data_IF_349734068953
#
_entry.id   IF_349734068953
#
_cell.length_a   1.000
_cell.length_b   1.000
_cell.length_c   1.000
_cell.angle_alpha   90.00
_cell.angle_beta   90.00
_cell.angle_gamma   90.00
#
_symmetry.space_group_name_H-M   'P 1'
#
loop_
_entity.id
_entity.type
_entity.pdbx_description
1 polymer ?
#
# COMPACT_ATOMS: atom_id res chain seq x y z
N UNK A 1 -37.25 33.76 21.23
CA UNK A 1 -36.04 33.32 21.46
C UNK A 1 -35.52 33.26 20.17
N UNK A 2 -35.03 34.33 20.12
CA UNK A 2 -33.95 34.69 18.62
C UNK A 2 -33.20 33.23 18.57
N UNK A 3 -33.29 32.84 16.96
CA UNK A 3 -32.58 31.81 16.86
C UNK A 3 -31.29 31.94 16.20
N UNK A 4 -30.01 30.95 17.06
CA UNK A 4 -28.60 31.31 17.20
C UNK A 4 -28.26 30.71 15.50
N UNK A 5 -27.63 32.10 14.61
CA UNK A 5 -27.09 31.81 13.66
C UNK A 5 -26.42 30.63 12.89
N UNK A 6 -27.05 30.03 11.96
CA UNK A 6 -26.66 28.77 11.52
C UNK A 6 -25.46 28.52 11.05
N UNK A 7 -24.38 28.12 10.92
CA UNK A 7 -23.13 28.01 9.73
C UNK A 7 -22.71 26.51 9.85
N UNK A 8 -22.81 26.80 8.45
CA UNK A 8 -22.39 25.44 7.70
C UNK A 8 -20.97 25.19 7.50
N UNK A 9 -20.27 24.21 8.03
CA UNK A 9 -18.30 24.06 7.08
C UNK A 9 -18.72 22.76 6.95
N UNK A 10 -17.48 22.84 5.54
CA UNK A 10 -17.31 21.48 4.62
C UNK A 10 -16.01 21.42 4.76
N UNK A 11 -15.22 20.26 5.68
CA UNK A 11 -13.89 20.00 5.48
C UNK A 11 -13.51 18.50 5.11
N UNK A 12 -12.23 18.48 4.76
CA UNK A 12 -11.65 17.37 3.99
C UNK A 12 -10.23 16.97 5.16
N UNK A 13 -10.31 15.30 5.69
CA UNK A 13 -9.49 14.85 6.16
C UNK A 13 -8.67 13.73 5.94
N UNK A 14 -7.88 13.03 6.53
CA UNK A 14 -7.28 11.76 6.26
C UNK A 14 -6.98 10.71 7.31
N UNK A 15 -7.65 9.36 7.14
CA UNK A 15 -6.86 8.18 7.96
C UNK A 15 -5.41 8.23 7.34
N UNK A 16 -4.33 8.17 8.34
CA UNK A 16 -3.34 7.52 7.70
C UNK A 16 -2.42 6.72 8.45
N UNK A 17 -2.47 5.46 8.43
CA UNK A 17 -1.76 4.74 8.84
C UNK A 17 -0.74 3.95 8.32
N UNK A 18 0.53 3.77 9.35
CA UNK A 18 1.67 3.06 9.03
C UNK A 18 1.85 2.15 9.83
N UNK A 19 2.07 1.05 10.04
CA UNK A 19 1.66 -0.26 10.59
C UNK A 19 1.20 0.03 12.28
N UNK A 20 1.06 -0.01 13.33
CA UNK A 20 0.43 0.00 14.77
C UNK A 20 0.23 1.58 15.11
N UNK A 21 0.65 2.83 14.35
CA UNK A 21 0.78 4.10 14.09
C UNK A 21 -0.58 4.61 13.16
N UNK A 22 -1.16 6.06 14.07
CA UNK A 22 -2.27 6.91 13.14
C UNK A 22 -1.05 8.03 12.92
N UNK A 23 -1.08 8.83 11.54
CA UNK A 23 -0.81 10.48 11.76
C UNK A 23 -1.79 10.75 12.16
N UNK A 24 -1.18 11.93 13.12
CA UNK A 24 -2.31 13.11 13.46
C UNK A 24 -1.88 14.29 13.88
N UNK A 25 -2.68 15.30 14.00
CA UNK A 25 -2.63 16.96 14.20
C UNK A 25 -2.87 16.76 15.35
N UNK A 26 -1.93 18.25 16.04
CA UNK A 26 -2.70 17.95 17.60
C UNK A 26 -3.38 20.37 17.50
N UNK A 27 -4.06 19.81 17.96
CA UNK A 27 -5.18 21.58 17.73
C UNK A 27 -4.41 22.31 18.85
N UNK A 28 -4.16 23.64 17.96
CA UNK A 28 -3.43 25.12 18.75
C UNK A 28 -4.46 25.44 19.77
N UNK A 29 -3.94 26.14 20.53
CA UNK A 29 -4.37 26.66 21.88
C UNK A 29 -5.87 27.73 21.05
N UNK A 30 -5.54 28.00 20.23
CA UNK A 30 -6.19 29.56 19.63
C UNK A 30 -7.66 28.40 19.34
N UNK A 31 -7.73 27.15 19.04
CA UNK A 31 -9.10 25.98 18.84
C UNK A 31 -9.46 25.63 19.89
N UNK A 32 -8.56 25.08 21.10
CA UNK A 32 -8.77 24.85 22.26
C UNK A 32 -7.85 24.71 23.49
N UNK A 33 -8.35 24.59 24.47
CA UNK A 33 -7.70 24.67 25.66
C UNK A 33 -6.55 23.50 26.35
N UNK A 34 -7.67 22.44 25.95
CA UNK A 34 -6.67 20.88 26.34
C UNK A 34 -6.20 20.92 25.23
N UNK A 35 -5.34 20.03 25.66
CA UNK A 35 -4.59 19.17 24.41
C UNK A 35 -5.57 17.89 23.76
N UNK A 36 -5.44 17.94 22.62
CA UNK A 36 -6.45 17.56 21.45
C UNK A 36 -5.86 17.22 20.02
N UNK A 37 -5.85 15.61 19.54
CA UNK A 37 -5.85 15.69 18.41
C UNK A 37 -7.08 15.34 17.58
N UNK A 38 -6.63 15.06 16.41
CA UNK A 38 -7.63 15.48 14.95
C UNK A 38 -6.80 14.68 13.55
N UNK A 39 -7.83 13.95 13.22
CA UNK A 39 -6.73 13.65 11.89
C UNK A 39 -6.24 15.04 11.51
N UNK A 40 -5.15 14.71 10.47
CA UNK A 40 -4.71 16.11 9.24
C UNK A 40 -5.63 16.18 8.04
N UNK A 41 -6.14 17.71 8.02
CA UNK A 41 -6.94 18.01 7.34
C UNK A 41 -7.53 18.98 7.78
N UNK A 42 -8.39 19.87 6.70
CA UNK A 42 -9.28 21.34 7.41
C UNK A 42 -10.05 21.34 6.33
N UNK A 43 -10.58 22.67 6.51
CA UNK A 43 -11.38 23.44 5.67
C UNK A 43 -11.34 23.57 4.13
N UNK A 44 -12.34 23.06 3.34
CA UNK A 44 -12.05 23.70 1.92
C UNK A 44 -12.21 25.20 2.12
N UNK A 45 -11.61 25.69 0.45
CA UNK A 45 -11.54 26.94 0.18
C UNK A 45 -12.45 26.72 -1.05
N UNK A 46 -13.41 28.02 -1.30
CA UNK A 46 -13.88 28.21 -2.09
C UNK A 46 -14.06 27.68 -3.65
N UNK A 47 -14.37 26.54 -4.03
CA UNK A 47 -14.23 26.04 -5.13
C UNK A 47 -12.85 24.99 -5.17
N UNK A 48 -12.64 24.63 -4.07
CA UNK A 48 -11.72 23.70 -4.15
C UNK A 48 -12.57 22.07 -3.72
N UNK A 49 -11.71 21.08 -4.75
CA UNK A 49 -11.97 20.04 -4.42
C UNK A 49 -11.50 19.53 -3.58
N UNK A 50 -12.53 18.61 -2.60
CA UNK A 50 -11.83 17.94 -1.49
C UNK A 50 -10.73 17.06 -1.44
N UNK A 51 -10.36 16.36 -2.40
CA UNK A 51 -9.27 15.68 -2.42
C UNK A 51 -8.16 16.53 -2.56
N UNK A 52 -8.24 17.66 -2.90
CA UNK A 52 -6.81 18.84 -3.53
C UNK A 52 -7.05 19.13 -2.18
N UNK A 53 -7.89 19.38 -1.39
CA UNK A 53 -8.07 20.55 -0.03
C UNK A 53 -7.34 19.21 1.01
N UNK A 54 -7.30 18.20 1.35
CA UNK A 54 -6.80 17.40 2.17
C UNK A 54 -5.54 16.99 2.04
N UNK A 55 -5.18 17.00 0.67
CA UNK A 55 -3.92 16.61 0.35
C UNK A 55 -2.71 18.04 0.67
N UNK A 56 -3.55 18.91 0.57
CA UNK A 56 -2.95 20.64 1.08
C UNK A 56 -2.95 20.63 2.40
N UNK A 57 -4.01 20.67 2.95
CA UNK A 57 -3.72 20.56 4.29
C UNK A 57 -3.09 19.72 5.38
N UNK A 58 -2.81 18.21 4.66
CA UNK A 58 -1.86 17.47 4.83
C UNK A 58 -0.10 17.71 5.53
N UNK A 59 0.11 18.03 3.69
CA UNK A 59 1.34 18.90 3.76
C UNK A 59 1.40 20.78 4.69
N UNK A 60 0.56 21.55 4.58
CA UNK A 60 0.99 22.40 5.80
C UNK A 60 0.98 21.78 7.23
N UNK A 61 0.26 21.20 7.56
CA UNK A 61 -0.19 20.50 8.70
C UNK A 61 0.85 19.70 9.18
N UNK A 62 1.58 18.90 8.23
CA UNK A 62 2.54 17.96 8.69
C UNK A 62 3.59 17.40 7.82
N UNK A 63 3.88 18.90 6.86
CA UNK A 63 5.16 18.90 5.87
C UNK A 63 5.35 17.47 4.84
N UNK A 64 4.08 16.54 5.15
CA UNK A 64 4.51 15.13 4.53
C UNK A 64 3.84 15.27 3.30
N UNK A 65 4.24 14.64 2.15
CA UNK A 65 3.30 14.62 0.61
C UNK A 65 3.04 13.21 0.57
N UNK A 66 1.30 13.61 1.07
CA UNK A 66 0.41 12.32 0.72
C UNK A 66 -0.07 12.27 -0.44
N UNK A 67 -0.68 10.98 -0.38
CA UNK A 67 -1.85 10.06 -1.46
C UNK A 67 -3.11 10.28 -0.69
N UNK A 68 -4.04 10.20 -1.55
CA UNK A 68 -5.71 9.69 -0.84
C UNK A 68 -6.20 8.79 -1.73
N UNK A 69 -7.17 8.18 -1.39
CA UNK A 69 -8.01 6.98 -2.26
C UNK A 69 -8.93 7.58 -2.83
N UNK A 70 -9.56 7.21 -3.73
CA UNK A 70 -10.76 8.26 -4.35
C UNK A 70 -11.89 8.18 -3.85
N UNK A 71 -12.32 7.12 -2.67
CA UNK A 71 -13.86 7.57 -2.09
C UNK A 71 -13.04 7.80 -0.85
N UNK A 72 -14.68 8.74 -0.04
CA UNK A 72 -14.56 9.19 1.20
C UNK A 72 -15.97 8.25 2.01
N UNK A 73 -15.69 8.37 3.14
CA UNK A 73 -16.59 8.22 4.55
C UNK A 73 -16.66 9.58 4.58
N UNK A 74 -18.39 10.06 4.97
CA UNK A 74 -18.71 11.76 5.54
C UNK A 74 -19.39 11.10 6.79
N UNK A 75 -18.73 12.24 7.61
CA UNK A 75 -19.68 12.42 9.09
C UNK A 75 -20.20 13.49 9.37
N UNK A 76 -20.81 13.46 10.44
CA UNK A 76 -21.74 14.66 10.42
C UNK A 76 -21.69 15.20 11.90
N UNK A 77 -21.60 16.36 12.35
CA UNK A 77 -21.42 16.80 13.12
C UNK A 77 -22.63 18.28 13.42
N UNK A 78 -23.40 17.79 14.42
CA UNK A 78 -24.46 19.25 15.08
C UNK A 78 -23.89 19.75 16.06
N UNK A 79 -23.69 21.21 16.30
CA UNK A 79 -22.90 21.64 17.91
C UNK A 79 -24.07 22.95 17.84
N UNK A 80 -24.55 22.65 18.14
CA UNK A 80 -25.85 24.35 18.64
C UNK A 80 -25.00 24.57 19.93
N UNK A 81 -24.89 26.21 19.81
CA UNK A 81 -24.61 27.17 20.48
C UNK A 81 -23.16 27.07 20.64
N UNK A 82 -21.89 26.71 19.91
CA UNK A 82 -21.12 26.52 19.98
C UNK A 82 -20.39 28.10 19.58
N UNK A 83 -19.35 28.29 20.41
CA UNK A 83 -18.01 29.82 20.15
C UNK A 83 -17.54 29.80 18.72
N UNK A 84 -17.96 30.63 17.54
CA UNK A 84 -17.38 30.99 16.62
C UNK A 84 -17.00 32.21 16.27
N UNK A 85 -15.94 33.30 16.07
CA UNK A 85 -16.01 34.10 15.57
C UNK A 85 -16.65 35.19 16.62
N UNK A 86 -16.35 35.22 17.91
CA UNK A 86 -16.82 35.71 19.01
C UNK A 86 -17.93 35.88 19.87
N UNK A 87 -19.01 35.20 19.02
CA UNK A 87 -20.47 34.70 19.20
C UNK A 87 -20.98 33.48 19.50
N UNK A 88 -22.30 32.87 19.67
CA UNK A 88 -22.66 31.73 19.74
C UNK A 88 -23.26 31.67 18.49
N UNK A 89 -23.00 30.51 18.01
CA UNK A 89 -23.97 30.09 16.44
C UNK A 89 -24.33 28.56 16.28
N UNK A 90 -25.27 27.98 15.64
CA UNK A 90 -25.83 26.67 15.64
C UNK A 90 -24.81 25.97 14.82
N UNK A 91 -23.49 25.32 14.98
CA UNK A 91 -22.35 24.97 13.86
C UNK A 91 -23.12 23.45 13.57
N UNK A 92 -23.04 23.32 11.96
CA UNK A 92 -22.81 21.74 11.57
C UNK A 92 -21.64 21.48 10.33
N UNK A 93 -20.93 20.56 10.76
CA UNK A 93 -19.63 19.99 10.45
C UNK A 93 -20.08 18.93 9.67
N UNK A 94 -19.63 18.85 7.74
CA UNK A 94 -20.05 17.83 7.32
C UNK A 94 -18.43 17.47 7.21
N UNK A 95 -17.70 16.40 7.14
CA UNK A 95 -16.43 16.11 7.65
C UNK A 95 -16.37 14.70 6.51
N UNK A 96 -15.38 15.42 5.12
CA UNK A 96 -15.26 14.21 3.86
C UNK A 96 -13.87 13.60 4.54
N UNK A 97 -13.96 12.03 4.98
CA UNK A 97 -12.91 11.50 5.76
C UNK A 97 -12.56 10.48 4.04
N UNK A 98 -11.05 11.02 3.72
CA UNK A 98 -10.45 9.20 3.02
C UNK A 98 -9.36 8.85 3.69
N UNK A 99 -9.34 7.81 3.21
CA UNK A 99 -7.95 6.97 3.49
C UNK A 99 -6.72 7.44 2.73
N UNK A 100 -5.72 7.87 3.54
CA UNK A 100 -4.58 8.36 2.63
C UNK A 100 -3.25 7.71 3.26
N UNK A 101 -1.94 7.56 2.55
CA UNK A 101 -1.40 7.02 3.04
C UNK A 101 0.29 7.70 2.27
N UNK A 102 1.19 8.28 3.27
CA UNK A 102 3.10 8.89 2.47
C UNK A 102 3.58 7.79 2.15
N UNK A 103 4.59 7.77 1.31
CA UNK A 103 5.53 6.79 1.23
C UNK A 103 6.40 6.31 3.02
N UNK A 104 6.74 5.01 2.57
CA UNK A 104 7.81 4.51 3.92
C UNK A 104 8.72 5.16 4.19
N UNK A 105 9.60 5.96 3.47
CA UNK A 105 10.67 6.67 3.95
C UNK A 105 10.32 7.91 4.02
N UNK A 106 9.06 8.63 4.06
CA UNK A 106 8.62 9.69 4.15
C UNK A 106 9.13 10.17 5.58
N UNK A 107 9.99 11.40 5.62
CA UNK A 107 10.91 12.26 6.91
C UNK A 107 9.43 12.08 7.89
N UNK A 108 10.04 12.47 9.46
CA UNK A 108 9.63 12.89 10.13
C UNK A 108 8.31 13.90 9.95
N UNK A 109 6.90 14.20 10.97
CA UNK A 109 6.22 15.06 10.24
C UNK A 109 6.21 15.98 11.03
N UNK A 110 6.10 17.10 10.67
CA UNK A 110 6.19 18.25 11.18
C UNK A 110 5.51 19.64 10.43
N UNK A 111 5.34 20.50 11.28
CA UNK A 111 3.79 21.76 10.82
C UNK A 111 4.71 22.78 10.06
N UNK A 112 3.70 22.65 9.00
CA UNK A 112 4.92 24.11 8.16
C UNK A 112 3.75 25.35 8.29
N UNK A 113 2.58 25.69 8.55
CA UNK A 113 1.38 26.37 8.33
C UNK A 113 2.45 27.01 9.95
N UNK A 114 2.18 28.61 9.50
CA UNK A 114 2.55 29.57 10.49
C UNK A 114 1.27 30.38 10.95
N UNK A 115 0.72 30.28 12.49
CA UNK A 115 -0.15 30.55 12.80
C UNK A 115 -1.34 30.17 12.75
N UNK A 116 -1.03 29.09 12.09
CA UNK A 116 -2.30 27.68 12.08
C UNK A 116 -3.63 27.26 12.93
N UNK A 117 -4.64 26.33 12.57
CA UNK A 117 -4.93 25.52 13.74
C UNK A 117 -4.38 24.14 14.34
N UNK A 118 -3.58 23.92 13.68
CA UNK A 118 -2.34 23.05 13.93
C UNK A 118 -1.03 23.36 14.65
N UNK A 119 -0.95 22.93 16.33
CA UNK A 119 0.73 22.87 16.60
C UNK A 119 1.60 22.08 16.60
N UNK A 120 1.28 21.19 15.94
CA UNK A 120 1.94 19.63 16.02
C UNK A 120 1.77 18.53 15.30
N UNK A 121 2.59 17.59 14.71
CA UNK A 121 1.75 16.63 13.34
C UNK A 121 2.98 15.33 14.35
N UNK A 122 2.51 14.62 14.69
CA UNK A 122 2.95 13.05 15.31
C UNK A 122 2.20 11.79 14.75
N UNK A 123 3.17 10.81 14.88
CA UNK A 123 2.56 9.42 14.78
C UNK A 123 2.13 9.29 15.92
N UNK A 124 1.46 8.06 16.39
CA UNK A 124 0.97 7.96 17.75
C UNK A 124 0.30 6.28 17.78
N UNK A 125 0.37 5.37 18.48
CA UNK A 125 0.60 4.50 18.35
C UNK A 125 -1.44 4.70 18.47
N UNK A 126 -2.38 3.32 17.67
CA UNK A 126 -3.40 3.18 17.67
C UNK A 126 -4.31 3.05 18.95
N UNK A 127 -3.18 1.81 19.71
CA UNK A 127 -3.69 1.38 20.75
C UNK A 127 -3.97 2.80 22.00
N UNK A 128 -2.87 3.69 21.46
CA UNK A 128 -3.00 4.75 22.87
C UNK A 128 -4.03 5.31 22.80
N UNK A 129 -4.45 6.00 21.13
CA UNK A 129 -5.82 6.20 20.78
C UNK A 129 -7.16 5.47 21.16
N UNK A 130 -7.21 4.09 21.39
CA UNK A 130 -8.61 3.89 21.08
C UNK A 130 -8.55 3.43 22.45
N UNK A 131 -7.30 3.45 23.81
CA UNK A 131 -7.31 2.96 24.86
C UNK A 131 -7.73 4.54 25.69
N UNK A 132 -7.79 5.70 24.65
CA UNK A 132 -7.96 7.05 25.34
C UNK A 132 -6.94 7.83 26.03
N UNK A 133 -5.49 7.42 25.92
CA UNK A 133 -4.21 7.99 26.39
C UNK A 133 -3.76 8.89 25.81
N UNK A 134 -4.21 9.28 24.43
CA UNK A 134 -4.27 10.21 23.57
C UNK A 134 -5.54 10.56 23.12
N UNK A 135 -5.86 12.01 23.52
CA UNK A 135 -6.76 12.28 23.55
C UNK A 135 -7.36 12.89 21.94
N UNK A 136 -8.54 12.17 21.61
CA UNK A 136 -8.45 12.87 20.16
C UNK A 136 -10.31 13.05 19.92
N UNK A 137 -10.51 14.18 19.07
CA UNK A 137 -11.90 14.32 18.45
C UNK A 137 -12.51 13.39 18.21
N UNK A 138 -13.72 13.24 18.40
CA UNK A 138 -14.85 12.15 18.26
C UNK A 138 -14.43 11.50 16.78
N UNK A 139 -14.28 12.00 15.80
CA UNK A 139 -14.36 11.84 14.57
C UNK A 139 -12.93 10.96 14.20
N UNK A 140 -12.18 10.97 15.05
CA UNK A 140 -10.89 10.00 14.84
C UNK A 140 -11.46 8.79 15.30
N UNK A 141 -12.14 8.32 16.39
CA UNK A 141 -12.66 7.06 16.90
C UNK A 141 -13.79 6.89 15.57
N UNK A 142 -14.34 7.27 15.49
CA UNK A 142 -15.29 6.74 14.00
C UNK A 142 -15.13 6.51 12.72
N UNK A 143 -13.60 7.13 12.67
CA UNK A 143 -12.98 6.90 11.21
C UNK A 143 -12.33 5.57 11.42
N UNK A 144 -11.35 5.54 12.63
CA UNK A 144 -10.96 4.34 12.57
C UNK A 144 -11.84 2.84 12.87
N UNK A 145 -12.97 3.05 13.48
CA UNK A 145 -13.84 2.47 13.48
C UNK A 145 -14.63 1.50 12.32
N UNK A 146 -14.58 2.49 11.34
CA UNK A 146 -14.74 2.37 9.61
C UNK A 146 -14.33 2.37 9.01
N UNK A 147 -12.90 2.15 9.40
CA UNK A 147 -11.35 1.99 8.44
C UNK A 147 -11.47 0.41 7.97
N UNK A 148 -11.44 0.19 7.09
CA UNK A 148 -10.83 -1.46 6.39
C UNK A 148 -9.84 -0.96 5.43
N UNK A 149 -8.77 -1.78 5.62
CA UNK A 149 -7.39 -1.67 4.60
C UNK A 149 -7.94 -2.07 3.10
N UNK A 150 -7.43 -1.54 2.78
CA UNK A 150 -7.95 -1.36 1.17
C UNK A 150 -7.10 -2.91 0.39
N UNK A 151 -8.35 -3.60 0.23
CA UNK A 151 -8.81 -4.90 -0.32
C UNK A 151 -7.60 -4.68 -1.77
N UNK A 152 -6.52 -5.53 -1.92
CA UNK A 152 -6.12 -5.32 -3.34
C UNK A 152 -5.80 -7.03 -4.11
N UNK A 153 -6.53 -7.53 -4.81
CA UNK A 153 -6.04 -9.03 -5.25
C UNK A 153 -5.73 -8.71 -6.78
N UNK A 154 -4.51 -9.46 -6.60
CA UNK A 154 -3.71 -9.53 -8.00
C UNK A 154 -3.08 -11.17 -8.26
N UNK A 155 -3.53 -11.26 -9.41
CA UNK A 155 -3.31 -12.38 -10.40
C UNK A 155 -2.41 -12.25 -10.94
N UNK A 156 -1.49 -13.19 -10.89
CA UNK A 156 0.07 -13.90 -11.07
C UNK A 156 0.05 -14.89 -11.89
N UNK A 157 1.03 -15.09 -13.01
CA UNK A 157 0.99 -15.98 -13.97
C UNK A 157 2.73 -16.23 -14.21
N UNK A 158 3.21 -17.25 -13.65
CA UNK A 158 4.92 -17.89 -13.76
C UNK A 158 5.36 -18.62 -14.39
N UNK A 159 6.31 -18.68 -14.55
CA UNK A 159 6.84 -20.14 -15.04
C UNK A 159 7.44 -21.12 -14.17
N UNK A 160 7.73 -21.73 -14.08
CA UNK A 160 8.14 -23.53 -13.68
C UNK A 160 9.36 -23.91 -14.82
N UNK A 161 10.69 -23.05 -15.39
CA UNK A 161 11.45 -23.93 -15.96
C UNK A 161 12.89 -24.73 -15.87
N UNK A 162 12.63 -25.79 -15.90
CA UNK A 162 13.68 -26.57 -15.37
C UNK A 162 14.71 -27.02 -16.37
N UNK A 163 16.21 -27.17 -16.19
CA UNK A 163 17.04 -27.85 -17.77
C UNK A 163 17.57 -29.04 -16.97
N UNK A 164 18.47 -29.32 -17.82
CA UNK A 164 19.47 -30.61 -16.78
C UNK A 164 18.25 -31.95 -16.77
N UNK A 165 18.72 -33.02 -17.49
CA UNK A 165 17.95 -34.54 -17.57
C UNK A 165 17.89 -34.98 -15.60
N UNK A 166 18.79 -34.85 -15.21
CA UNK A 166 19.06 -34.89 -13.88
C UNK A 166 20.00 -36.06 -13.63
N UNK A 167 20.64 -37.37 -14.76
CA UNK A 167 21.41 -37.94 -14.73
C UNK A 167 22.50 -38.39 -14.01
N UNK A 168 23.31 -36.97 -14.04
CA UNK A 168 24.09 -36.71 -12.69
C UNK A 168 23.71 -36.09 -11.07
N UNK A 169 22.33 -35.65 -11.07
CA UNK A 169 21.69 -35.08 -10.24
C UNK A 169 21.45 -33.48 -10.44
N UNK A 170 22.16 -33.26 -11.41
CA UNK A 170 21.85 -31.52 -12.29
C UNK A 170 20.85 -31.13 -12.23
N UNK A 171 20.18 -30.19 -11.75
CA UNK A 171 19.09 -29.42 -12.78
C UNK A 171 19.31 -28.69 -12.06
N UNK A 172 18.71 -27.34 -12.78
CA UNK A 172 18.96 -26.24 -13.02
C UNK A 172 17.41 -25.47 -12.75
N UNK A 173 17.38 -24.47 -11.83
CA UNK A 173 15.86 -23.58 -12.39
C UNK A 173 16.21 -22.02 -12.67
N UNK A 174 15.51 -22.11 -13.78
CA UNK A 174 15.76 -20.57 -13.71
C UNK A 174 14.67 -19.59 -12.98
N UNK A 175 15.02 -18.77 -12.50
CA UNK A 175 14.82 -17.51 -11.12
C UNK A 175 14.88 -16.32 -11.91
N UNK A 176 14.25 -14.69 -11.24
CA UNK A 176 14.74 -13.78 -11.17
C UNK A 176 14.34 -13.26 -9.79
N UNK A 177 15.42 -12.39 -9.54
CA UNK A 177 15.55 -11.63 -8.25
C UNK A 177 14.77 -10.50 -8.20
N UNK A 178 14.04 -9.95 -7.03
CA UNK A 178 13.06 -9.42 -6.94
C UNK A 178 14.14 -7.88 -6.70
N UNK A 179 13.62 -6.62 -7.58
CA UNK A 179 14.48 -5.49 -7.15
C UNK A 179 14.04 -4.67 -6.05
N UNK A 180 14.57 -3.75 -5.41
CA UNK A 180 13.82 -2.74 -4.40
C UNK A 180 12.78 -1.93 -4.87
N UNK A 181 12.06 -2.15 -5.67
CA UNK A 181 10.67 -1.96 -6.28
C UNK A 181 9.73 -2.71 -6.15
N UNK A 182 10.11 -4.48 -5.26
CA UNK A 182 9.34 -5.35 -5.49
C UNK A 182 8.95 -5.30 -4.07
N UNK A 183 8.08 -6.29 -3.14
CA UNK A 183 7.94 -7.32 -2.09
C UNK A 183 9.47 -8.08 -2.22
N UNK A 184 9.74 -8.74 -0.92
CA UNK A 184 10.34 -9.22 -0.59
C UNK A 184 12.17 -8.92 -0.95
N UNK A 185 12.36 -7.82 -1.72
CA UNK A 185 14.00 -7.57 -2.39
C UNK A 185 14.91 -8.20 -1.72
N UNK A 186 15.31 -8.55 -2.73
CA UNK A 186 16.36 -9.21 -2.88
C UNK A 186 16.15 -10.91 -3.07
N UNK A 187 15.38 -11.68 -2.60
CA UNK A 187 14.68 -13.13 -2.74
C UNK A 187 14.56 -13.27 -4.33
N UNK A 188 14.59 -14.42 -4.44
CA UNK A 188 14.21 -15.07 -5.89
C UNK A 188 13.00 -15.96 -6.43
N UNK A 189 12.34 -15.13 -7.46
CA UNK A 189 11.09 -16.13 -7.62
C UNK A 189 10.98 -16.60 -9.14
N UNK A 190 10.23 -17.41 -9.61
CA UNK A 190 9.79 -17.59 -11.04
C UNK A 190 9.74 -16.31 -11.48
N UNK A 191 10.08 -16.73 -12.98
CA UNK A 191 9.79 -15.72 -14.07
C UNK A 191 8.39 -15.72 -14.34
N UNK A 192 7.84 -14.38 -14.37
CA UNK A 192 6.68 -14.14 -14.17
C UNK A 192 5.94 -12.85 -13.48
N UNK A 193 4.33 -12.22 -14.07
CA UNK A 193 4.46 -11.49 -13.63
C UNK A 193 2.80 -11.15 -13.12
N UNK A 194 2.46 -9.62 -13.11
CA UNK A 194 0.50 -9.51 -13.11
C UNK A 194 -0.39 -10.15 -14.76
N UNK A 195 -0.94 -10.72 -14.48
CA UNK A 195 -1.62 -10.78 -15.49
C UNK A 195 -2.73 -9.47 -15.66
N UNK A 196 -2.28 -8.61 -16.93
CA UNK A 196 -3.07 -7.75 -17.19
C UNK A 196 -4.55 -7.90 -17.59
N UNK A 197 -5.47 -6.46 -17.27
CA UNK A 197 -7.01 -6.88 -17.55
C UNK A 197 -7.47 -7.39 -19.21
N UNK A 198 -7.85 -8.71 -19.15
CA UNK A 198 -8.14 -8.93 -20.64
C UNK A 198 -6.95 -10.24 -20.99
N UNK A 199 -5.94 -10.08 -20.28
CA UNK A 199 -4.55 -10.98 -20.84
C UNK A 199 -4.61 -12.55 -20.65
N UNK A 200 -4.40 -13.17 -21.26
CA UNK A 200 -4.55 -14.50 -21.03
C UNK A 200 -3.49 -14.72 -20.03
N UNK A 201 -3.21 -15.84 -19.31
CA UNK A 201 -2.16 -16.22 -18.50
C UNK A 201 -1.15 -16.69 -18.74
N UNK A 202 -1.47 -17.53 -19.84
CA UNK A 202 -0.53 -18.35 -20.89
C UNK A 202 0.29 -17.04 -21.34
N UNK A 203 -0.13 -16.04 -21.94
CA UNK A 203 0.67 -15.09 -22.51
C UNK A 203 1.15 -14.31 -21.42
N UNK A 204 0.39 -14.03 -20.52
CA UNK A 204 1.98 -13.12 -19.46
C UNK A 204 2.77 -14.14 -19.40
N UNK A 205 2.68 -15.24 -19.60
CA UNK A 205 4.07 -16.46 -19.03
C UNK A 205 4.73 -16.02 -20.61
N UNK A 206 4.34 -15.79 -21.04
CA UNK A 206 5.21 -15.79 -22.47
C UNK A 206 5.92 -14.23 -22.94
N UNK A 207 5.27 -13.35 -22.11
CA UNK A 207 5.47 -11.77 -22.19
C UNK A 207 6.86 -11.55 -21.09
N UNK A 208 6.41 -12.22 -20.03
CA UNK A 208 7.65 -12.34 -18.66
C UNK A 208 8.91 -12.79 -19.06
N UNK A 209 9.13 -13.92 -19.62
CA UNK A 209 10.04 -15.03 -20.38
C UNK A 209 11.10 -13.93 -21.03
N UNK A 210 10.17 -13.12 -22.04
CA UNK A 210 10.86 -12.30 -22.84
C UNK A 210 11.46 -11.49 -22.11
N UNK A 211 10.36 -10.29 -21.44
CA UNK A 211 11.03 -8.96 -20.70
C UNK A 211 12.08 -9.21 -19.58
N UNK A 212 11.63 -10.51 -18.62
CA UNK A 212 12.43 -10.36 -17.67
C UNK A 212 13.25 -10.99 -18.36
N UNK A 213 13.56 -11.91 -19.07
CA UNK A 213 14.94 -13.20 -19.03
C UNK A 213 15.53 -12.88 -20.56
N UNK A 214 15.01 -12.30 -21.52
CA UNK A 214 15.28 -12.44 -22.61
C UNK A 214 14.56 -13.78 -23.79
N UNK A 215 14.53 -14.47 -23.21
CA UNK A 215 13.86 -15.97 -23.41
C UNK A 215 12.55 -16.39 -24.14
N UNK A 216 12.70 -16.95 -25.50
CA UNK A 216 11.23 -17.59 -26.08
C UNK A 216 10.91 -18.93 -25.28
N UNK A 217 9.93 -19.18 -24.57
CA UNK A 217 9.52 -20.24 -24.07
C UNK A 217 8.27 -20.76 -24.56
N UNK A 218 8.11 -21.95 -24.51
CA UNK A 218 6.98 -22.79 -24.88
C UNK A 218 6.24 -23.11 -23.70
N UNK A 219 4.62 -22.68 -23.79
CA UNK A 219 4.17 -22.86 -21.81
C UNK A 219 3.42 -24.18 -21.95
N UNK A 220 3.24 -25.02 -21.23
CA UNK A 220 3.05 -26.25 -20.80
C UNK A 220 1.40 -25.83 -20.03
N UNK A 221 1.09 -26.88 -19.34
CA UNK A 221 0.30 -26.79 -18.06
C UNK A 221 -0.06 -26.16 -16.97
N UNK A 222 -0.63 -25.88 -16.34
CA UNK A 222 -0.50 -24.91 -14.80
C UNK A 222 -0.73 -26.52 -13.83
N UNK A 223 0.55 -26.16 -13.06
CA UNK A 223 1.44 -26.93 -13.00
C UNK A 223 0.87 -26.68 -10.88
N UNK A 224 0.38 -25.68 -10.46
CA UNK A 224 0.12 -25.08 -9.41
C UNK A 224 -0.17 -23.75 -9.06
N UNK A 225 -1.78 -23.71 -8.43
CA UNK A 225 -1.95 -22.53 -7.91
C UNK A 225 -1.54 -22.35 -6.42
N UNK A 226 -0.95 -21.18 -6.44
CA UNK A 226 -0.84 -21.18 -5.31
C UNK A 226 -1.36 -19.92 -4.76
N UNK A 227 -1.36 -19.37 -3.04
CA UNK A 227 -2.26 -18.16 -2.48
C UNK A 227 -1.41 -17.90 -1.28
N UNK A 228 -1.17 -16.37 -1.83
CA UNK A 228 -0.89 -15.27 -0.79
C UNK A 228 -1.62 -14.20 0.11
N UNK A 229 -2.00 -14.39 1.43
CA UNK A 229 -2.57 -13.33 1.79
C UNK A 229 -2.24 -12.58 2.83
N UNK A 230 -1.92 -11.86 2.85
CA UNK A 230 -0.85 -10.58 3.75
C UNK A 230 -2.14 -9.56 4.32
N UNK A 231 -1.91 -8.92 5.15
CA UNK A 231 -1.96 -7.00 5.52
C UNK A 231 -0.81 -6.95 5.65
N UNK A 232 -0.65 -5.52 5.73
CA UNK A 232 0.08 -4.76 5.53
C UNK A 232 0.61 -3.54 4.65
N UNK A 233 1.82 -2.83 4.90
CA UNK A 233 2.06 -1.74 4.10
C UNK A 233 2.88 -2.30 2.84
N UNK A 234 1.99 -1.82 1.53
CA UNK A 234 2.72 -1.83 0.05
C UNK A 234 3.86 -1.13 0.39
N UNK A 235 4.46 -1.40 -1.05
CA UNK A 235 5.93 -0.32 -1.14
C UNK A 235 5.53 1.00 -1.51
N UNK A 236 4.06 1.50 -1.61
CA UNK A 236 3.40 2.50 -2.07
C UNK A 236 3.63 3.25 -0.38
N UNK A 237 3.66 2.50 0.60
CA UNK A 237 2.99 2.87 1.87
C UNK A 237 2.03 2.74 2.58
N UNK A 238 0.78 2.55 1.31
CA UNK A 238 -0.82 2.28 1.96
C UNK A 238 -0.85 1.27 1.89
N UNK A 239 -1.82 1.08 3.58
CA UNK A 239 -1.44 -0.26 4.53
C UNK A 239 -2.96 -0.90 3.46
N UNK A 240 -2.79 -2.44 3.20
CA UNK A 240 -3.71 -3.47 2.25
C UNK A 240 -3.51 -4.68 2.76
N UNK A 241 -4.78 -4.95 2.83
CA UNK A 241 -5.29 -6.85 2.60
C UNK A 241 -5.15 -7.21 1.21
N UNK A 242 -3.83 -7.49 0.89
CA UNK A 242 -3.50 -8.27 0.15
C UNK A 242 -3.69 -9.57 -0.20
N UNK A 243 -3.78 -9.96 -1.08
CA UNK A 243 -4.34 -11.35 -1.73
C UNK A 243 -3.86 -11.65 -3.55
N UNK A 244 -2.62 -12.05 -2.72
CA UNK A 244 -1.44 -12.57 -4.74
C UNK A 244 -2.28 -13.97 -4.98
N UNK A 245 -2.86 -14.16 -5.55
CA UNK A 245 -3.09 -15.42 -6.49
C UNK A 245 -2.44 -15.92 -7.35
N UNK A 246 -1.27 -16.92 -7.51
CA UNK A 246 -0.13 -17.19 -8.62
C UNK A 246 -0.74 -18.39 -9.40
N UNK A 247 -0.63 -18.18 -10.84
CA UNK A 247 -0.51 -19.45 -11.60
C UNK A 247 0.70 -20.00 -11.50
N UNK A 248 1.15 -20.80 -11.89
CA UNK A 248 2.65 -21.62 -12.03
C UNK A 248 2.22 -22.53 -13.28
N UNK A 249 2.52 -22.32 -14.10
CA UNK A 249 2.79 -23.20 -15.27
C UNK A 249 3.96 -23.90 -15.76
N UNK A 250 4.24 -25.23 -15.82
CA UNK A 250 5.51 -25.77 -16.68
C UNK A 250 5.85 -24.71 -17.88
N UNK A 251 7.04 -24.84 -18.35
CA UNK A 251 7.66 -23.76 -19.37
C UNK A 251 8.99 -24.24 -19.78
N UNK A 252 8.94 -24.73 -21.31
CA UNK A 252 10.39 -25.00 -21.23
C UNK A 252 11.06 -23.63 -22.77
N UNK A 253 12.35 -23.52 -22.68
CA UNK A 253 12.88 -22.59 -23.42
C UNK A 253 13.97 -23.72 -24.43
N UNK A 254 14.74 -22.87 -25.50
CA UNK A 254 16.09 -23.75 -26.12
C UNK A 254 16.88 -24.53 -25.22
N UNK A 255 16.93 -25.39 -25.50
CA UNK A 255 18.65 -26.36 -24.73
C UNK A 255 19.86 -25.13 -24.94
N UNK A 256 20.56 -24.51 -24.18
CA UNK A 256 21.47 -23.81 -23.99
C UNK A 256 21.24 -22.16 -24.37
N UNK A 257 20.46 -22.06 -24.22
CA UNK A 257 20.05 -20.59 -23.75
C UNK A 257 20.04 -20.01 -22.86
N UNK A 258 20.81 -18.73 -22.92
CA UNK A 258 21.17 -18.20 -21.72
C UNK A 258 20.39 -16.80 -21.22
N UNK A 259 19.80 -16.93 -20.18
CA UNK A 259 19.16 -15.41 -19.90
C UNK A 259 19.51 -14.15 -19.80
N UNK A 260 19.04 -13.42 -19.88
CA UNK A 260 19.54 -12.03 -19.98
C UNK A 260 18.36 -10.68 -19.76
N UNK A 261 18.78 -10.29 -18.79
CA UNK A 261 17.88 -9.25 -18.32
C UNK A 261 17.47 -8.06 -18.90
N UNK A 262 16.30 -7.75 -19.20
CA UNK A 262 15.79 -7.03 -20.56
C UNK A 262 15.62 -5.66 -20.04
N UNK A 263 14.23 -6.02 -19.11
CA UNK A 263 13.62 -4.71 -18.58
C UNK A 263 14.87 -4.18 -17.57
N UNK A 264 14.47 -2.16 -17.91
CA UNK A 264 15.36 -1.85 -17.29
C UNK A 264 14.41 -0.76 -16.32
N UNK A 265 14.57 -0.92 -15.14
CA UNK A 265 14.02 -0.49 -14.02
C UNK A 265 12.54 -1.13 -13.40
N UNK A 266 12.51 -2.47 -13.53
CA UNK A 266 11.07 -3.19 -13.52
C UNK A 266 11.38 -3.89 -12.03
N UNK A 267 10.80 -4.48 -11.83
CA UNK A 267 10.85 -5.39 -10.48
C UNK A 267 11.72 -6.09 -10.20
N UNK A 268 12.20 -6.66 -11.43
CA UNK A 268 13.32 -7.65 -11.69
C UNK A 268 15.04 -6.99 -11.44
N UNK A 269 15.88 -7.35 -11.38
CA UNK A 269 16.81 -6.79 -11.40
C UNK A 269 18.56 -8.22 -11.75
N UNK A 270 17.85 -9.27 -11.74
CA UNK A 270 18.90 -10.02 -11.85
C UNK A 270 18.01 -11.56 -12.41
N UNK A 271 18.68 -12.39 -13.09
CA UNK A 271 17.99 -13.22 -13.93
C UNK A 271 19.15 -14.59 -13.67
N UNK A 272 19.04 -15.84 -13.57
CA UNK A 272 19.68 -16.92 -13.61
C UNK A 272 19.42 -18.24 -13.56
N UNK A 273 20.17 -19.23 -13.92
CA UNK A 273 20.03 -20.32 -13.72
C UNK A 273 20.72 -20.74 -12.53
N UNK A 274 19.93 -21.85 -11.41
CA UNK A 274 19.77 -21.85 -10.01
C UNK A 274 19.80 -22.94 -9.81
N UNK A 275 21.06 -23.86 -9.01
CA UNK A 275 20.39 -25.36 -8.57
C UNK A 275 19.67 -25.78 -8.30
N UNK A 276 18.70 -26.21 -8.34
CA UNK A 276 17.18 -27.45 -8.15
C UNK A 276 17.92 -27.38 -6.11
N UNK A 277 19.17 -28.08 -6.42
CA UNK A 277 19.54 -28.70 -4.62
C UNK A 277 19.69 -27.64 -3.94
N UNK A 278 20.69 -25.88 -4.95
CA UNK A 278 20.67 -25.13 -3.64
C UNK A 278 19.28 -24.37 -3.10
N UNK A 279 18.63 -24.15 -3.83
CA UNK A 279 17.26 -23.83 -3.60
C UNK A 279 16.68 -24.76 -2.69
N UNK A 280 16.33 -26.10 -2.77
CA UNK A 280 15.50 -27.10 -1.89
C UNK A 280 16.34 -26.98 -0.58
N UNK A 281 17.69 -26.92 -0.62
CA UNK A 281 18.94 -27.18 0.50
C UNK A 281 18.67 -25.48 1.24
N UNK A 282 17.71 -24.69 0.79
CA UNK A 282 18.04 -23.44 1.57
C UNK A 282 19.37 -22.18 1.53
N UNK A 283 19.78 -22.62 0.57
CA UNK A 283 21.21 -21.38 0.41
C UNK A 283 20.90 -20.34 -0.57
N UNK A 284 19.72 -20.31 -1.15
CA UNK A 284 18.91 -19.38 -1.68
C UNK A 284 17.89 -18.56 -1.10
N UNK A 285 17.78 -17.64 -0.88
CA UNK A 285 16.38 -16.72 -0.36
C UNK A 285 15.62 -17.05 -1.67
N UNK A 286 14.81 -17.91 -1.69
CA UNK A 286 13.58 -17.51 -2.34
C UNK A 286 12.49 -17.22 -2.17
N UNK A 287 11.36 -17.23 -2.71
CA UNK A 287 9.85 -16.70 -2.48
C UNK A 287 9.51 -18.69 -2.33
N UNK A 288 8.49 -18.66 -0.98
CA UNK A 288 7.28 -19.77 -0.97
C UNK A 288 7.34 -20.92 -2.19
N UNK A 289 6.19 -20.54 -3.02
CA UNK A 289 5.85 -20.80 -4.36
C UNK A 289 7.19 -21.58 -5.06
N UNK A 290 8.10 -20.84 -5.12
CA UNK A 290 9.15 -21.96 -6.27
C UNK A 290 9.65 -23.11 -5.46
N UNK A 291 9.53 -23.09 -3.79
CA UNK A 291 10.43 -24.35 -3.56
C UNK A 291 9.01 -25.09 -3.47
N UNK A 292 7.52 -24.65 -3.50
CA UNK A 292 6.47 -25.97 -3.85
C UNK A 292 6.02 -26.31 -5.40
N UNK A 293 6.70 -25.43 -6.33
CA UNK A 293 7.00 -25.79 -7.63
C UNK A 293 7.38 -26.59 -7.70
N UNK A 294 9.11 -26.59 -7.43
CA UNK A 294 9.75 -27.55 -7.38
C UNK A 294 9.59 -29.21 -6.71
N UNK A 295 8.83 -28.78 -6.03
CA UNK A 295 8.41 -30.06 -5.03
C UNK A 295 7.80 -31.07 -5.81
N UNK A 296 6.80 -30.06 -6.71
CA UNK A 296 5.77 -30.97 -7.33
C UNK A 296 6.35 -31.47 -8.96
N UNK A 297 7.05 -31.01 -9.51
CA UNK A 297 8.01 -31.09 -10.53
C UNK A 297 9.13 -32.04 -10.21
N UNK A 298 9.13 -32.79 -9.05
CA UNK A 298 9.86 -33.99 -8.81
C UNK A 298 9.23 -35.17 -9.65
#
# INVERSE_FOLDING_TARGET
>A
MSSLPKRQRVAAYAVILRDDLILLSRLARSVTAEELWTLPGGGLDHGEDPRDAVVREIHEETGLDAEVGETARVYSAHLPGVWREGRRVDAHALRIVYDGWVPPDAPPPRVLEVDGSTMEAAWKPVADVLEGRVPVVPMVLEALADHRPHRHQRLGAYALVVRGDGADGARDVLLTRISERGFHTGSWSLPGGGVDHGEAPRSTVVRELREECGLEGTVGDVLLVHDEHVSGAAPTGRFEDFHGVSLVFTATVDDGAEPRLLEEGGTTDAVAWVPVADVLGGDVPVLPVVVEALRLAQ
#
